data_IF_463460453832
#
_entry.id   IF_463460453832
#
_cell.length_a   1.000
_cell.length_b   1.000
_cell.length_c   1.000
_cell.angle_alpha   90.00
_cell.angle_beta   90.00
_cell.angle_gamma   90.00
#
_symmetry.space_group_name_H-M   'P 1'
#
loop_
_entity.id
_entity.type
_entity.pdbx_description
1 polymer ?
#
# COMPACT_ATOMS: atom_id res chain seq x y z
N UNK A 1 -10.81 1.70 4.04
CA UNK A 1 -9.67 1.38 3.32
C UNK A 1 -9.43 2.36 1.73
N UNK A 2 -10.62 3.11 1.42
CA UNK A 2 -10.06 3.60 0.08
C UNK A 2 -9.11 4.68 0.45
N UNK A 3 -9.61 5.50 1.42
CA UNK A 3 -8.68 6.47 1.97
C UNK A 3 -7.35 6.61 2.70
N UNK A 4 -7.69 5.12 2.37
CA UNK A 4 -5.47 4.85 3.26
C UNK A 4 -5.00 4.50 1.88
N UNK A 5 -5.10 3.75 0.97
CA UNK A 5 -4.45 3.73 -0.22
C UNK A 5 -4.19 4.96 -0.75
N UNK A 6 -5.10 5.48 -1.17
CA UNK A 6 -5.06 6.81 -1.42
C UNK A 6 -4.38 7.56 -1.19
N UNK A 7 -4.29 8.13 0.10
CA UNK A 7 -3.29 8.42 1.31
C UNK A 7 -2.02 8.05 1.27
N UNK A 8 -1.69 6.98 0.86
CA UNK A 8 -0.10 5.78 0.81
C UNK A 8 0.33 6.17 -0.74
N UNK A 9 -0.31 6.27 -1.80
CA UNK A 9 0.04 6.60 -2.68
C UNK A 9 0.57 8.12 -3.43
N UNK A 10 -0.55 9.22 -2.94
CA UNK A 10 -0.39 10.44 -2.73
C UNK A 10 0.65 11.14 -1.94
N UNK A 11 0.52 9.87 -0.55
CA UNK A 11 2.03 10.60 -0.06
C UNK A 11 3.19 10.57 -0.44
N UNK A 12 3.14 9.07 -1.03
CA UNK A 12 4.95 9.09 -1.55
C UNK A 12 4.90 9.91 -2.84
N UNK A 13 4.26 10.16 -3.62
CA UNK A 13 4.06 10.52 -4.85
C UNK A 13 4.42 12.40 -4.28
N UNK A 14 3.93 13.22 -3.79
CA UNK A 14 4.53 14.52 -3.15
C UNK A 14 5.64 14.44 -2.44
N UNK A 15 6.02 13.54 -1.86
CA UNK A 15 7.51 13.19 -0.93
C UNK A 15 8.40 13.15 -1.66
N UNK A 16 8.05 12.71 -3.30
CA UNK A 16 9.08 12.35 -4.07
C UNK A 16 9.02 13.79 -4.43
N UNK A 17 7.95 14.25 -5.61
CA UNK A 17 7.79 15.88 -6.09
C UNK A 17 8.37 16.59 -5.51
N UNK A 18 8.55 16.91 -4.22
CA UNK A 18 9.34 17.72 -3.50
C UNK A 18 10.61 17.38 -3.41
N UNK A 19 11.62 16.49 -3.24
CA UNK A 19 12.63 16.11 -3.65
C UNK A 19 13.44 16.60 -4.81
N UNK A 20 12.66 15.94 -6.10
CA UNK A 20 13.27 16.18 -6.91
C UNK A 20 14.07 16.96 -7.29
N UNK A 21 13.36 18.37 -7.57
CA UNK A 21 14.05 19.67 -7.40
C UNK A 21 15.76 20.18 -6.51
N UNK A 22 15.77 19.48 -5.49
CA UNK A 22 16.51 19.59 -4.93
C UNK A 22 17.93 17.95 -4.64
N UNK A 23 17.51 17.22 -5.55
CA UNK A 23 18.86 15.54 -5.37
C UNK A 23 20.06 15.97 -5.55
N UNK A 24 20.79 15.34 -4.75
CA UNK A 24 21.79 15.71 -4.31
C UNK A 24 22.57 16.56 -3.75
N UNK A 25 21.75 17.83 -3.38
CA UNK A 25 22.30 19.29 -2.72
C UNK A 25 22.52 18.31 -1.48
N UNK A 26 23.80 18.70 -0.75
CA UNK A 26 24.18 18.67 0.50
C UNK A 26 23.25 18.58 1.68
N UNK A 27 23.17 18.52 2.81
CA UNK A 27 22.66 18.73 3.85
C UNK A 27 23.13 20.49 4.24
N UNK A 28 24.47 21.01 4.07
CA UNK A 28 24.57 22.55 4.76
C UNK A 28 23.84 23.28 3.66
N UNK A 29 24.06 22.90 2.50
CA UNK A 29 22.88 23.73 0.86
C UNK A 29 21.58 23.52 1.78
N UNK A 30 20.84 22.38 1.99
CA UNK A 30 19.43 22.39 2.31
C UNK A 30 19.25 23.44 3.72
N UNK A 31 20.25 23.20 4.85
CA UNK A 31 20.42 24.31 6.11
C UNK A 31 20.16 25.70 5.34
N UNK A 32 21.18 26.22 4.16
CA UNK A 32 21.18 27.71 4.32
C UNK A 32 20.08 27.89 3.03
N UNK A 33 19.49 27.54 2.50
CA UNK A 33 18.50 27.08 1.21
C UNK A 33 17.34 26.21 1.67
N UNK A 34 16.31 26.07 2.42
CA UNK A 34 15.87 24.41 3.01
C UNK A 34 14.51 25.17 1.91
N UNK A 35 14.10 24.03 1.19
CA UNK A 35 12.79 23.43 0.90
C UNK A 35 11.80 23.91 1.63
N UNK A 36 10.62 24.72 1.51
CA UNK A 36 9.51 25.25 2.04
C UNK A 36 8.18 25.09 1.20
N UNK A 37 8.09 24.54 0.12
CA UNK A 37 6.79 24.72 -0.82
C UNK A 37 7.48 23.80 -1.84
N UNK A 38 6.37 23.17 -2.95
CA UNK A 38 6.94 22.49 -4.43
C UNK A 38 7.60 23.57 -5.08
N UNK A 39 8.91 23.34 -5.07
CA UNK A 39 9.58 24.10 -5.94
C UNK A 39 9.49 23.62 -7.72
N UNK A 40 9.92 24.62 -8.29
CA UNK A 40 10.02 24.02 -9.72
C UNK A 40 11.49 24.07 -9.94
N UNK A 41 11.30 23.24 -11.59
CA UNK A 41 13.46 23.42 -11.73
C UNK A 41 14.13 22.93 -11.12
N UNK A 42 16.01 22.49 -10.69
CA UNK A 42 16.83 21.97 -10.30
C UNK A 42 17.32 21.03 -10.84
N UNK A 43 17.98 20.02 -10.21
CA UNK A 43 18.94 18.84 -10.29
C UNK A 43 18.34 18.45 -11.66
N UNK A 44 17.18 18.11 -11.95
CA UNK A 44 16.90 17.39 -13.36
C UNK A 44 15.85 18.53 -14.51
N UNK A 45 16.14 19.69 -13.92
CA UNK A 45 15.25 20.45 -14.82
C UNK A 45 13.49 20.23 -15.00
N UNK A 46 12.83 19.85 -14.08
CA UNK A 46 11.43 19.37 -14.32
C UNK A 46 10.53 20.49 -13.37
N UNK A 47 9.38 20.72 -13.80
CA UNK A 47 8.68 21.52 -13.57
C UNK A 47 7.77 21.09 -11.96
N UNK A 48 7.37 21.70 -11.51
CA UNK A 48 6.63 21.45 -10.05
C UNK A 48 5.54 20.89 -9.78
N UNK A 49 5.92 19.78 -9.12
CA UNK A 49 5.02 18.67 -8.97
C UNK A 49 5.49 17.24 -9.94
N UNK A 50 6.64 17.47 -10.96
CA UNK A 50 7.00 15.83 -11.11
C UNK A 50 8.23 14.86 -10.35
N UNK A 51 7.13 13.94 -10.22
CA UNK A 51 7.93 12.57 -9.54
C UNK A 51 8.49 12.07 -10.39
N UNK A 52 9.58 11.05 -9.73
CA UNK A 52 10.76 10.41 -10.42
C UNK A 52 10.21 9.02 -10.50
N UNK A 53 11.46 8.36 -10.42
CA UNK A 53 11.41 6.74 -10.43
C UNK A 53 10.60 6.43 -9.47
N UNK A 54 10.94 6.76 -8.21
CA UNK A 54 10.09 6.47 -6.86
C UNK A 54 8.37 6.30 -6.97
N UNK A 55 7.82 7.41 -7.46
CA UNK A 55 6.58 6.75 -7.79
C UNK A 55 5.89 6.30 -8.57
N UNK A 56 6.80 6.63 -9.88
CA UNK A 56 6.41 6.07 -10.97
C UNK A 56 6.37 4.06 -10.62
N UNK A 57 7.65 3.74 -9.90
CA UNK A 57 7.68 2.30 -9.82
C UNK A 57 6.71 2.00 -8.60
N UNK A 58 6.25 3.16 -7.68
CA UNK A 58 5.18 2.83 -6.85
C UNK A 58 3.91 2.39 -7.42
N UNK A 59 3.80 3.21 -8.63
CA UNK A 59 2.46 3.46 -9.50
C UNK A 59 2.37 1.85 -10.42
N UNK A 60 3.40 1.51 -10.25
CA UNK A 60 3.65 0.41 -11.13
C UNK A 60 3.12 -0.75 -10.42
N UNK A 61 3.85 -0.94 -9.55
CA UNK A 61 3.71 -2.27 -8.33
C UNK A 61 1.72 -1.45 -7.81
N UNK A 62 1.49 -0.21 -7.75
CA UNK A 62 -0.03 -0.58 -7.51
C UNK A 62 -0.92 -1.28 -8.50
N UNK A 63 -0.66 -0.35 -9.82
CA UNK A 63 -1.13 -1.30 -10.75
C UNK A 63 -1.26 -3.05 -11.15
N UNK A 64 -0.27 -3.10 -10.85
CA UNK A 64 -0.18 -5.14 -10.80
C UNK A 64 -0.97 -5.46 -9.38
N UNK A 65 -1.17 -5.14 -8.26
CA UNK A 65 -1.80 -5.09 -7.27
C UNK A 65 -3.49 -4.88 -7.30
N UNK A 66 -3.87 -3.92 -8.55
CA UNK A 66 -5.10 -3.45 -8.92
C UNK A 66 -5.59 -4.69 -9.44
N UNK A 67 -4.76 -6.05 -9.57
CA UNK A 67 -5.06 -7.21 -10.19
C UNK A 67 -4.92 -8.75 -9.70
N UNK A 68 -4.51 -10.14 -10.06
CA UNK A 68 -4.50 -10.81 -9.14
C UNK A 68 -2.84 -10.59 -9.10
N UNK A 69 -2.24 -10.99 -8.32
CA UNK A 69 -0.82 -11.07 -7.79
C UNK A 69 -0.09 -12.20 -8.33
N UNK A 70 0.90 -11.28 -9.56
CA UNK A 70 1.62 -12.12 -10.33
C UNK A 70 2.67 -11.47 -10.45
N UNK A 71 4.11 -11.99 -9.78
CA UNK A 71 5.05 -11.60 -9.95
C UNK A 71 6.12 -10.97 -11.76
N UNK A 72 5.46 -11.55 -12.63
CA UNK A 72 5.58 -11.32 -13.69
C UNK A 72 4.55 -10.16 -14.44
N UNK A 73 4.05 -9.96 -14.09
CA UNK A 73 2.73 -8.34 -14.22
C UNK A 73 3.47 -7.73 -13.25
N UNK A 74 4.08 -7.40 -12.00
CA UNK A 74 5.01 -6.39 -11.26
C UNK A 74 6.38 -5.80 -12.10
N UNK A 75 6.99 -7.14 -12.75
CA UNK A 75 8.39 -6.96 -13.54
C UNK A 75 8.20 -6.46 -14.92
N UNK A 76 6.91 -6.77 -15.67
CA UNK A 76 6.32 -6.41 -17.00
C UNK A 76 6.10 -4.39 -16.94
N UNK A 77 5.50 -4.56 -15.87
CA UNK A 77 5.66 -2.85 -15.63
C UNK A 77 6.13 -2.26 -15.22
N UNK A 78 7.52 -2.88 -14.35
CA UNK A 78 8.90 -1.95 -14.52
C UNK A 78 9.29 -1.73 -15.83
N UNK A 79 9.45 -2.56 -16.91
CA UNK A 79 9.81 -2.82 -18.26
C UNK A 79 9.08 -2.35 -18.59
N UNK A 80 7.97 -1.94 -19.04
CA UNK A 80 7.08 -1.00 -19.48
C UNK A 80 7.73 0.48 -18.78
N UNK A 81 7.65 0.63 -17.82
CA UNK A 81 7.96 2.05 -17.13
C UNK A 81 9.47 2.60 -17.75
N UNK A 82 10.22 1.95 -17.82
CA UNK A 82 11.90 2.38 -18.59
C UNK A 82 11.83 2.04 -19.45
N UNK A 83 11.29 1.21 -20.63
CA UNK A 83 11.16 1.44 -22.14
C UNK A 83 10.48 2.10 -22.80
N UNK A 84 9.12 2.06 -22.06
CA UNK A 84 7.76 2.65 -22.74
C UNK A 84 7.57 3.96 -21.63
N UNK A 85 8.17 4.70 -21.38
CA UNK A 85 7.34 5.45 -20.30
C UNK A 85 6.15 5.32 -19.32
N UNK A 86 5.86 4.20 -19.02
CA UNK A 86 5.11 4.50 -18.35
C UNK A 86 4.66 4.70 -17.22
N UNK A 87 3.92 4.58 -16.67
CA UNK A 87 3.76 5.36 -15.18
C UNK A 87 4.71 7.15 -15.46
N UNK A 88 5.70 7.36 -16.49
CA UNK A 88 6.35 8.57 -16.23
C UNK A 88 4.98 9.96 -15.40
N UNK A 89 5.81 11.27 -14.79
CA UNK A 89 5.07 12.25 -14.94
C UNK A 89 4.64 12.76 -16.55
N UNK A 90 6.23 12.91 -17.07
CA UNK A 90 5.23 13.55 -18.37
C UNK A 90 5.81 12.44 -19.79
N UNK A 91 5.69 11.47 -19.84
CA UNK A 91 6.61 10.71 -20.47
C UNK A 91 7.67 10.75 -21.46
N UNK A 92 8.67 10.72 -20.08
CA UNK A 92 9.96 10.63 -19.87
C UNK A 92 10.53 9.62 -19.20
N UNK A 93 11.33 9.13 -18.62
CA UNK A 93 12.27 8.42 -17.89
C UNK A 93 13.28 9.14 -17.37
N UNK A 94 13.09 9.38 -16.26
CA UNK A 94 14.61 10.19 -15.84
C UNK A 94 15.18 9.24 -14.46
N UNK A 95 15.98 9.57 -13.85
CA UNK A 95 16.60 9.11 -12.45
C UNK A 95 16.72 7.81 -12.10
N UNK A 96 16.99 6.81 -13.32
CA UNK A 96 16.86 5.30 -12.99
C UNK A 96 18.23 5.26 -12.11
N UNK A 97 18.47 4.54 -10.79
CA UNK A 97 19.19 4.00 -10.49
C UNK A 97 19.93 2.77 -11.02
N UNK A 98 21.29 3.07 -10.94
CA UNK A 98 21.64 1.69 -11.56
C UNK A 98 21.40 0.27 -11.64
N UNK A 99 21.30 0.32 -9.96
CA UNK A 99 21.08 -1.33 -9.95
C UNK A 99 19.79 -1.45 -10.47
N UNK A 100 18.71 -1.16 -10.18
CA UNK A 100 17.28 -1.01 -10.92
C UNK A 100 17.28 -0.99 -12.57
N UNK A 101 17.91 -0.20 -12.81
CA UNK A 101 18.17 -0.32 -14.46
C UNK A 101 18.84 -1.62 -14.46
N UNK A 102 19.96 -2.23 -14.36
CA UNK A 102 20.41 -3.21 -14.43
C UNK A 102 19.51 -4.54 -14.33
N UNK A 103 18.41 -4.63 -13.14
CA UNK A 103 17.33 -5.77 -13.43
C UNK A 103 16.59 -5.33 -14.03
N UNK A 104 16.14 -4.48 -14.55
CA UNK A 104 15.10 -4.17 -15.46
C UNK A 104 15.76 -4.56 -16.57
N UNK A 105 17.08 -4.57 -16.90
CA UNK A 105 17.13 -5.29 -18.46
C UNK A 105 17.36 -6.10 -18.36
N UNK A 106 17.98 -6.90 -17.60
CA UNK A 106 17.85 -8.21 -17.15
C UNK A 106 16.20 -9.10 -17.18
N UNK A 107 15.22 -8.57 -16.81
CA UNK A 107 14.05 -8.79 -16.68
C UNK A 107 13.34 -8.95 -18.42
N UNK A 108 13.93 -8.15 -19.06
CA UNK A 108 13.64 -7.32 -20.55
C UNK A 108 14.34 -8.77 -21.64
N UNK A 109 15.35 -9.11 -20.68
CA UNK A 109 16.42 -10.62 -21.55
C UNK A 109 15.40 -11.33 -21.44
N UNK A 110 14.30 -11.75 -20.37
CA UNK A 110 13.79 -13.03 -19.76
C UNK A 110 13.80 -13.42 -18.50
N UNK A 111 14.71 -12.63 -18.09
CA UNK A 111 15.50 -13.73 -16.09
C UNK A 111 13.86 -13.72 -15.48
N UNK A 112 13.62 -14.55 -14.56
CA UNK A 112 12.63 -14.56 -13.44
C UNK A 112 12.81 -14.04 -12.59
N UNK A 113 11.71 -13.08 -12.58
CA UNK A 113 12.02 -11.89 -11.33
C UNK A 113 12.57 -11.77 -10.33
N UNK A 114 11.87 -13.06 -9.56
CA UNK A 114 12.52 -13.39 -8.30
C UNK A 114 14.68 -13.56 -8.55
N UNK A 115 15.21 -13.39 -9.42
CA UNK A 115 16.48 -13.76 -9.54
C UNK A 115 16.99 -12.37 -10.22
N UNK A 116 16.43 -11.56 -10.77
CA UNK A 116 16.77 -10.13 -11.55
C UNK A 116 17.68 -9.48 -10.86
N UNK A 117 17.39 -9.25 -9.43
CA UNK A 117 17.77 -8.38 -8.71
C UNK A 117 19.24 -8.79 -8.26
N UNK A 118 20.00 -7.36 -7.72
CA UNK A 118 21.44 -7.59 -7.40
C UNK A 118 21.08 -8.11 -5.86
N UNK A 119 22.65 -8.85 -5.85
CA UNK A 119 22.37 -9.94 -4.70
C UNK A 119 23.56 -9.67 -4.14
N UNK A 120 24.39 -8.73 -4.23
CA UNK A 120 25.91 -8.38 -3.64
C UNK A 120 25.57 -6.83 -2.69
N UNK A 121 26.82 -7.11 -1.98
CA UNK A 121 26.47 -5.72 -0.76
C UNK A 121 26.45 -4.29 -1.31
N UNK A 122 27.08 -4.32 -2.90
CA UNK A 122 27.31 -3.42 -3.76
C UNK A 122 26.14 -2.86 -4.30
N UNK A 123 24.74 -3.90 -4.32
CA UNK A 123 23.61 -3.46 -4.81
C UNK A 123 22.64 -3.51 -3.32
N UNK A 124 22.83 -2.92 -2.46
CA UNK A 124 22.15 -2.24 -1.86
C UNK A 124 21.23 -0.77 -1.66
N UNK A 125 20.93 -0.24 -2.82
CA UNK A 125 20.34 0.73 -2.91
C UNK A 125 18.98 0.83 -2.81
N UNK A 126 18.20 1.85 -2.06
CA UNK A 126 17.11 2.09 -2.01
C UNK A 126 15.94 1.99 -2.43
N UNK A 127 16.03 2.01 -3.65
CA UNK A 127 15.30 1.73 -4.94
C UNK A 127 14.27 0.48 -5.00
N UNK A 128 14.45 -0.34 -4.24
CA UNK A 128 13.19 -1.24 -3.66
C UNK A 128 12.41 -0.94 -2.33
N UNK A 129 12.81 -0.43 -1.47
CA UNK A 129 12.21 0.47 -0.70
C UNK A 129 10.83 1.30 -0.60
N UNK A 130 12.16 2.26 -2.04
CA UNK A 130 11.01 3.84 -1.69
C UNK A 130 9.77 3.12 -2.86
N UNK A 131 9.80 2.01 -3.29
CA UNK A 131 8.35 1.66 -4.24
C UNK A 131 7.20 0.80 -3.34
N UNK A 132 7.97 0.12 -2.15
CA UNK A 132 7.22 -0.96 -1.75
C UNK A 132 6.23 -0.65 -0.98
N UNK A 133 5.48 0.39 -0.27
CA UNK A 133 4.23 0.91 0.27
C UNK A 133 3.31 0.05 -0.70
N UNK A 134 2.96 0.08 -1.09
CA UNK A 134 1.40 -0.67 -1.91
C UNK A 134 1.40 -1.93 -1.68
N UNK A 135 2.09 -2.65 -1.47
CA UNK A 135 2.22 -3.87 -1.29
C UNK A 135 1.67 -4.23 0.22
N UNK A 136 1.58 -3.20 1.01
CA UNK A 136 1.02 -3.52 2.18
C UNK A 136 -0.48 -3.92 2.54
N UNK A 137 -1.29 -3.04 1.27
CA UNK A 137 -2.37 -3.58 1.47
C UNK A 137 -2.98 -5.23 1.24
N UNK A 138 -1.69 -5.26 0.53
CA UNK A 138 -1.89 -7.11 -0.27
C UNK A 138 -1.48 -8.23 1.06
N UNK A 139 -0.65 -7.44 1.62
CA UNK A 139 -0.15 -8.25 2.71
C UNK A 139 -0.49 -8.88 3.88
N UNK A 140 -1.39 -7.13 4.37
CA UNK A 140 -1.58 -6.55 5.88
C UNK A 140 -2.11 -8.52 6.72
N UNK A 141 -3.10 -8.51 6.01
CA UNK A 141 -4.10 -9.77 6.66
C UNK A 141 -3.30 -11.06 6.50
N UNK A 142 -2.05 -11.29 6.17
CA UNK A 142 -1.30 -12.55 5.94
C UNK A 142 -0.39 -12.88 7.42
N UNK A 143 -0.06 -13.72 7.47
CA UNK A 143 0.91 -14.55 8.50
C UNK A 143 2.34 -13.87 8.70
N UNK A 144 2.96 -13.58 9.30
CA UNK A 144 4.24 -12.77 9.52
C UNK A 144 5.30 -13.42 8.19
N UNK A 145 4.82 -15.23 8.32
CA UNK A 145 6.29 -15.42 7.12
C UNK A 145 5.82 -15.17 5.67
N UNK A 146 4.40 -14.88 5.43
CA UNK A 146 3.92 -15.00 4.11
C UNK A 146 4.32 -13.29 3.90
N UNK A 147 4.37 -12.44 4.78
CA UNK A 147 4.52 -10.89 4.62
C UNK A 147 5.91 -11.07 4.07
N UNK A 148 6.89 -11.86 5.33
CA UNK A 148 8.67 -11.61 4.66
C UNK A 148 8.58 -12.25 3.21
N UNK A 149 8.05 -13.48 2.99
CA UNK A 149 8.56 -14.21 2.23
C UNK A 149 8.12 -13.21 0.54
N UNK A 150 6.77 -12.53 0.91
CA UNK A 150 6.30 -12.14 -0.53
C UNK A 150 7.03 -10.41 -0.59
N UNK A 151 7.58 -10.14 0.60
CA UNK A 151 8.08 -8.72 0.82
C UNK A 151 9.38 -9.41 0.17
N UNK A 152 10.14 -10.43 0.04
CA UNK A 152 11.40 -10.80 -0.35
C UNK A 152 11.01 -10.80 -1.97
N UNK A 153 10.23 -11.75 -2.34
CA UNK A 153 10.25 -11.61 -3.62
C UNK A 153 9.99 -10.30 -4.35
N UNK A 154 8.93 -9.40 -4.01
CA UNK A 154 8.81 -8.28 -4.88
C UNK A 154 10.28 -7.43 -4.55
N UNK A 155 11.03 -7.41 -3.37
CA UNK A 155 12.04 -6.80 -3.23
C UNK A 155 13.14 -7.16 -4.62
N UNK A 156 13.40 -9.03 -4.83
CA UNK A 156 14.85 -9.23 -5.63
C UNK A 156 14.15 -9.40 -7.21
N UNK A 157 12.63 -8.39 -7.27
CA UNK A 157 12.72 -8.20 -8.79
C UNK A 157 13.85 -7.16 -9.44
N UNK A 158 14.45 -6.48 -8.17
CA UNK A 158 15.47 -5.62 -8.38
C UNK A 158 16.41 -5.38 -7.37
N UNK A 159 16.10 -5.84 -6.28
CA UNK A 159 17.24 -5.86 -4.92
C UNK A 159 17.22 -7.18 -4.45
N UNK A 160 17.78 -8.03 -4.71
CA UNK A 160 17.99 -9.15 -3.71
C UNK A 160 18.71 -9.12 -2.27
N UNK A 161 19.56 -8.80 -2.14
CA UNK A 161 20.60 -8.70 -0.59
C UNK A 161 19.26 -8.28 0.23
N UNK A 162 20.01 -8.95 1.14
CA UNK A 162 19.29 -9.20 2.28
C UNK A 162 18.76 -8.20 2.81
N UNK A 163 19.73 -7.04 3.05
CA UNK A 163 19.23 -5.25 3.78
C UNK A 163 18.61 -4.94 2.95
N UNK A 164 18.43 -4.95 1.90
CA UNK A 164 17.17 -4.26 0.76
C UNK A 164 16.31 -5.05 1.36
N UNK A 165 16.00 -6.94 1.42
CA UNK A 165 14.80 -7.49 2.00
C UNK A 165 14.46 -7.06 3.38
N UNK A 166 15.14 -6.61 4.65
CA UNK A 166 15.21 -6.46 5.50
C UNK A 166 14.15 -5.01 5.64
N UNK A 167 15.16 -4.07 5.24
CA UNK A 167 14.77 -2.52 5.46
C UNK A 167 12.82 -2.54 4.69
N UNK A 168 13.03 -3.40 3.43
CA UNK A 168 11.56 -3.36 2.91
C UNK A 168 10.43 -4.09 4.21
N UNK A 169 10.63 -5.12 4.52
CA UNK A 169 10.05 -5.86 5.43
C UNK A 169 9.64 -5.06 6.43
N UNK A 170 10.80 -4.44 7.51
CA UNK A 170 10.82 -3.13 8.30
C UNK A 170 9.74 -2.15 8.24
N UNK A 171 9.48 -1.60 6.85
CA UNK A 171 8.92 -0.89 6.31
C UNK A 171 7.50 -0.82 6.25
N UNK A 172 7.61 -2.37 5.65
CA UNK A 172 5.51 -2.54 5.71
C UNK A 172 5.36 -2.81 6.92
N UNK A 173 6.19 -3.41 7.90
CA UNK A 173 5.50 -3.51 9.11
C UNK A 173 5.24 -2.59 9.99
N UNK A 174 6.10 -1.19 10.14
CA UNK A 174 5.80 -0.24 10.31
C UNK A 174 4.56 0.33 9.41
N UNK A 175 4.07 0.56 8.66
CA UNK A 175 3.29 1.19 7.63
C UNK A 175 1.87 -0.21 8.37
N UNK A 176 2.27 -1.33 8.30
CA UNK A 176 1.20 -2.07 8.87
C UNK A 176 0.82 -1.66 10.31
N UNK A 177 1.05 -1.14 11.45
CA UNK A 177 0.80 -0.90 12.53
C UNK A 177 0.43 0.44 12.43
N UNK A 178 0.92 1.31 11.63
CA UNK A 178 0.28 2.78 11.35
C UNK A 178 -1.19 2.79 10.76
N UNK A 179 -1.72 1.54 10.11
CA UNK A 179 -2.74 1.60 9.53
C UNK A 179 -4.00 1.00 10.94
N UNK A 180 -3.48 0.36 11.84
CA UNK A 180 -4.27 0.07 13.02
C UNK A 180 -4.35 1.12 14.14
N UNK A 181 -3.75 2.23 13.65
CA UNK A 181 -4.03 3.57 14.80
C UNK A 181 -3.19 3.62 15.53
N UNK A 182 -1.64 2.67 15.85
CA UNK A 182 -1.53 2.21 16.89
C UNK A 182 -0.10 3.48 17.35
N UNK A 183 -0.11 4.23 18.61
CA UNK A 183 0.80 5.29 18.50
C UNK A 183 2.42 4.51 18.04
N UNK A 184 2.95 5.66 17.25
CA UNK A 184 4.69 5.77 16.56
C UNK A 184 6.00 5.30 17.67
N UNK A 185 5.65 5.50 19.47
CA UNK A 185 6.39 4.79 20.11
C UNK A 185 6.09 3.49 20.28
N UNK A 186 5.18 3.13 20.39
CA UNK A 186 4.19 2.14 20.78
C UNK A 186 4.93 1.02 19.39
N UNK A 187 4.90 1.13 18.45
CA UNK A 187 5.11 0.68 16.96
C UNK A 187 6.57 0.44 17.18
N UNK A 188 7.53 1.64 17.29
CA UNK A 188 8.69 1.30 17.37
C UNK A 188 9.19 0.46 18.07
N UNK A 189 8.88 0.49 19.46
CA UNK A 189 9.37 -0.62 20.37
C UNK A 189 8.84 -1.74 20.73
N UNK A 190 7.75 -1.99 19.84
CA UNK A 190 7.02 -3.70 19.24
C UNK A 190 8.39 -4.05 18.64
N UNK A 191 8.67 -3.21 16.99
CA UNK A 191 9.06 -3.65 16.04
C UNK A 191 10.66 -3.96 16.71
N UNK A 192 10.90 -3.61 16.61
CA UNK A 192 12.50 -3.89 18.04
C UNK A 192 13.17 -5.20 18.44
N UNK A 193 11.59 -5.63 18.62
CA UNK A 193 11.40 -6.83 19.42
C UNK A 193 10.79 -8.15 17.97
N UNK A 194 9.78 -8.13 17.46
CA UNK A 194 9.21 -8.61 17.11
C UNK A 194 10.21 -9.04 15.61
N UNK A 195 10.68 -7.88 14.68
CA UNK A 195 11.43 -7.95 14.01
C UNK A 195 12.73 -9.07 14.27
N UNK A 196 13.24 -8.08 15.05
CA UNK A 196 14.84 -8.89 15.46
C UNK A 196 14.50 -10.34 15.60
N UNK A 197 13.45 -10.81 16.37
CA UNK A 197 13.48 -11.69 16.69
C UNK A 197 12.87 -13.53 15.83
N UNK A 198 12.36 -12.69 15.11
CA UNK A 198 11.56 -13.17 13.48
C UNK A 198 13.53 -12.86 12.62
N UNK A 199 13.98 -12.25 12.66
CA UNK A 199 15.04 -12.40 11.53
C UNK A 199 15.72 -13.59 12.37
N UNK A 200 16.32 -13.27 13.77
CA UNK A 200 17.36 -14.82 14.26
C UNK A 200 16.29 -16.08 14.02
N UNK A 201 14.92 -15.78 14.13
CA UNK A 201 14.48 -17.52 13.77
C UNK A 201 14.69 -17.83 11.98
N UNK A 202 15.15 -16.95 11.42
CA UNK A 202 15.51 -16.96 10.06
C UNK A 202 17.01 -17.04 10.21
N UNK A 203 17.52 -18.39 9.25
CA UNK A 203 19.21 -18.60 9.10
C UNK A 203 19.76 -17.54 8.63
N UNK A 204 19.66 -16.08 8.93
CA UNK A 204 20.26 -14.89 8.50
C UNK A 204 21.45 -14.77 8.93
N UNK A 205 22.76 -14.72 8.38
CA UNK A 205 23.91 -14.12 8.87
C UNK A 205 23.75 -12.88 9.92
N UNK A 206 24.07 -13.67 11.34
CA UNK A 206 24.09 -12.42 12.59
C UNK A 206 24.59 -11.19 12.10
N UNK A 207 25.42 -11.02 11.44
CA UNK A 207 26.59 -9.86 10.76
C UNK A 207 25.63 -8.69 9.94
N UNK A 208 24.56 -9.75 9.02
CA UNK A 208 23.98 -8.92 8.65
C UNK A 208 22.80 -8.40 9.34
N UNK A 209 22.07 -8.86 9.86
CA UNK A 209 21.00 -8.50 11.42
C UNK A 209 21.88 -7.39 12.38
N UNK A 210 23.11 -7.29 12.29
CA UNK A 210 23.84 -6.09 13.38
C UNK A 210 24.16 -4.71 12.57
N UNK A 211 23.69 -4.99 11.08
CA UNK A 211 23.56 -3.61 10.58
C UNK A 211 22.62 -2.76 10.67
N UNK A 212 21.22 -3.90 11.68
CA UNK A 212 19.89 -2.69 11.70
C UNK A 212 19.82 -3.05 13.08
N UNK A 213 20.97 -2.88 14.12
CA UNK A 213 21.11 -2.66 15.48
C UNK A 213 20.73 -0.85 15.91
N UNK A 214 20.55 0.29 14.89
CA UNK A 214 20.38 1.30 15.26
C UNK A 214 19.07 1.50 15.59
N UNK A 215 17.77 0.46 14.49
CA UNK A 215 16.79 0.25 14.50
C UNK A 215 16.50 -0.86 15.76
N UNK A 216 16.80 -1.63 15.83
CA UNK A 216 16.81 -2.73 16.93
C UNK A 216 16.99 -2.73 18.43
N UNK A 217 18.34 -1.77 18.56
CA UNK A 217 19.00 -1.27 20.02
C UNK A 217 18.44 -0.37 20.31
N UNK A 218 18.67 0.66 19.70
CA UNK A 218 18.83 2.32 19.79
C UNK A 218 17.48 2.93 19.50
N UNK A 219 16.83 4.07 19.97
CA UNK A 219 15.65 4.89 19.59
C UNK A 219 15.97 6.29 18.66
N UNK A 220 16.15 5.73 17.19
CA UNK A 220 16.33 6.33 16.44
C UNK A 220 15.65 8.26 17.11
N UNK A 221 14.51 7.98 17.04
CA UNK A 221 13.67 9.39 17.22
C UNK A 221 14.08 10.10 18.38
N UNK A 222 15.33 9.58 19.24
CA UNK A 222 15.95 10.70 19.94
C UNK A 222 17.95 10.92 19.49
N UNK A 223 18.20 10.53 18.49
CA UNK A 223 19.67 10.97 18.21
C UNK A 223 19.26 12.91 17.13
N UNK A 224 20.14 13.71 17.68
CA UNK A 224 20.91 14.44 16.86
C UNK A 224 20.45 14.36 15.77
N UNK A 225 19.98 15.26 14.45
CA UNK A 225 19.79 15.68 13.13
C UNK A 225 20.71 14.90 12.20
N UNK A 226 22.18 15.90 12.91
CA UNK A 226 23.92 15.62 12.39
C UNK A 226 24.00 14.13 12.36
N UNK A 227 23.55 12.93 13.21
CA UNK A 227 23.65 11.71 13.29
C UNK A 227 22.67 10.90 12.03
N UNK A 228 21.91 11.47 11.78
CA UNK A 228 20.95 11.03 10.90
C UNK A 228 21.98 11.26 9.21
N UNK A 229 21.95 9.87 8.47
CA UNK A 229 22.12 10.05 7.29
C UNK A 229 21.04 9.90 5.75
N UNK A 230 21.09 10.07 4.74
CA UNK A 230 20.11 10.14 3.91
C UNK A 230 20.52 9.79 2.60
N UNK A 231 21.76 9.24 2.46
CA UNK A 231 22.50 8.71 1.05
C UNK A 231 21.59 7.43 0.88
N UNK A 232 21.78 7.33 -0.84
CA UNK A 232 20.79 6.34 -1.14
C UNK A 232 21.58 4.55 -1.24
N UNK A 233 21.33 5.09 0.06
CA UNK A 233 21.73 3.24 0.64
C UNK A 233 20.56 2.80 1.50
N UNK A 234 19.87 1.67 1.63
CA UNK A 234 18.78 1.50 1.61
C UNK A 234 18.15 1.92 3.39
N UNK A 235 19.40 1.53 4.37
CA UNK A 235 19.27 1.59 5.71
C UNK A 235 19.54 3.19 5.82
N UNK A 236 20.04 3.92 5.77
CA UNK A 236 20.01 5.29 5.86
C UNK A 236 18.41 5.97 5.36
N UNK A 237 18.59 5.70 4.03
CA UNK A 237 16.96 5.99 3.83
C UNK A 237 15.98 5.83 4.82
N UNK A 238 15.47 4.20 5.47
CA UNK A 238 15.23 3.85 6.49
C UNK A 238 14.89 4.73 7.79
N UNK A 239 16.06 4.65 8.36
CA UNK A 239 16.41 5.25 9.59
C UNK A 239 15.98 6.59 9.28
N UNK A 240 16.03 7.49 8.43
CA UNK A 240 16.16 8.74 8.30
C UNK A 240 14.57 8.39 8.11
N UNK A 241 13.61 8.33 7.23
CA UNK A 241 12.26 8.44 7.15
C UNK A 241 11.95 7.80 8.52
N UNK A 242 11.78 6.68 9.25
CA UNK A 242 11.67 6.69 10.69
C UNK A 242 12.27 8.04 11.94
N UNK A 243 12.89 8.53 11.68
CA UNK A 243 13.66 9.39 12.06
C UNK A 243 12.32 10.75 11.94
N UNK A 244 12.55 11.16 11.02
CA UNK A 244 11.60 12.23 10.25
C UNK A 244 10.44 12.18 10.55
N UNK A 245 9.39 11.00 10.74
CA UNK A 245 8.14 10.63 11.23
C UNK A 245 7.99 10.96 12.00
N UNK A 246 8.75 10.49 13.23
CA UNK A 246 8.30 10.35 14.55
C UNK A 246 8.92 11.27 15.46
N UNK A 247 9.53 12.61 14.62
CA UNK A 247 10.24 13.58 15.47
C UNK A 247 9.35 14.98 14.91
N UNK A 248 8.40 15.08 13.88
CA UNK A 248 7.29 15.40 13.62
C UNK A 248 5.89 15.39 14.10
N UNK A 249 4.67 16.32 13.84
CA UNK A 249 3.27 16.31 14.23
C UNK A 249 2.57 16.91 12.56
N UNK A 250 2.77 16.35 11.28
CA UNK A 250 1.87 16.52 10.73
C UNK A 250 2.86 16.36 9.07
N UNK A 251 2.57 15.77 8.35
CA UNK A 251 2.60 15.26 7.41
C UNK A 251 3.44 16.02 6.42
N UNK A 252 3.29 17.78 6.08
CA UNK A 252 3.99 18.89 5.64
C UNK A 252 5.35 18.77 6.62
N UNK A 253 5.48 18.99 7.62
CA UNK A 253 6.76 18.69 8.75
C UNK A 253 7.28 17.49 8.60
N UNK A 254 7.10 16.72 8.10
CA UNK A 254 7.44 14.59 8.26
C UNK A 254 8.02 14.63 6.55
N UNK A 255 7.53 15.34 6.07
CA UNK A 255 8.23 15.28 4.15
C UNK A 255 8.99 16.50 4.32
N UNK A 256 8.76 17.73 4.44
CA UNK A 256 9.78 18.42 4.39
C UNK A 256 11.51 18.52 5.02
N UNK A 257 11.30 17.88 6.55
CA UNK A 257 11.99 17.47 7.22
C UNK A 257 13.14 16.39 6.15
N UNK A 258 12.56 15.36 5.78
CA UNK A 258 13.00 14.44 5.17
C UNK A 258 13.60 14.88 3.72
N UNK A 259 12.99 16.14 3.47
CA UNK A 259 14.06 16.96 2.10
C UNK A 259 14.99 17.78 2.25
N UNK A 260 14.89 18.70 3.42
CA UNK A 260 15.71 19.25 3.91
C UNK A 260 17.05 18.03 4.72
N UNK A 261 17.33 17.16 4.96
CA UNK A 261 18.37 16.30 5.49
C UNK A 261 19.39 16.48 4.29
N UNK A 262 19.01 16.64 2.82
CA UNK A 262 20.29 16.26 1.47
C UNK A 262 20.26 15.09 1.61
N UNK A 263 21.42 15.28 0.61
CA UNK A 263 21.81 14.09 -0.06
C UNK A 263 20.84 13.39 -1.29
N UNK A 264 20.02 12.11 -1.19
CA UNK A 264 19.13 11.40 -1.55
C UNK A 264 17.49 12.16 -1.29
N UNK A 265 17.31 13.13 -1.60
CA UNK A 265 16.41 13.73 -1.04
C UNK A 265 14.89 13.39 -1.58
N UNK A 266 14.15 13.37 -2.49
CA UNK A 266 13.60 12.37 -3.18
C UNK A 266 13.41 11.10 -2.39
N UNK A 267 13.94 10.28 -2.52
CA UNK A 267 13.74 9.30 -2.32
C UNK A 267 13.69 9.06 -0.45
N UNK A 268 14.34 9.89 0.23
CA UNK A 268 14.29 9.94 1.47
C UNK A 268 12.68 10.24 2.27
N UNK A 269 12.49 11.03 1.22
CA UNK A 269 10.85 12.33 1.08
C UNK A 269 9.92 11.20 0.50
N UNK A 270 9.97 9.81 -0.43
CA UNK A 270 9.11 9.06 -1.03
C UNK A 270 8.73 8.47 0.17
N UNK A 271 9.59 7.54 1.11
CA UNK A 271 9.88 7.53 1.74
C UNK A 271 8.83 7.30 3.01
N UNK A 272 9.45 8.59 3.58
CA UNK A 272 8.56 9.59 4.56
C UNK A 272 7.09 9.82 4.52
N UNK A 273 6.88 10.26 3.06
CA UNK A 273 5.65 10.86 2.75
C UNK A 273 4.42 9.77 2.82
N UNK A 274 4.93 8.26 2.10
CA UNK A 274 4.41 7.35 1.89
C UNK A 274 3.31 6.98 3.76
N UNK A 275 4.64 7.14 4.54
CA UNK A 275 4.30 6.48 6.38
C UNK A 275 3.61 7.42 6.77
N UNK A 276 3.99 9.18 6.47
CA UNK A 276 3.05 10.35 6.70
C UNK A 276 1.53 10.43 6.65
N UNK A 277 1.62 9.63 4.90
CA UNK A 277 0.11 9.62 4.43
C UNK A 277 -0.70 8.75 4.58
N UNK A 278 -0.15 7.54 5.41
CA UNK A 278 -0.51 6.68 6.20
C UNK A 278 -1.15 7.13 7.43
N UNK A 279 -0.20 8.07 8.34
CA UNK A 279 -0.84 8.63 9.31
C UNK A 279 -1.86 9.40 9.78
N UNK A 280 -1.15 10.70 8.99
CA UNK A 280 -1.88 11.92 8.51
C UNK A 280 -3.26 11.97 8.07
N UNK A 281 -3.48 10.84 7.09
CA UNK A 281 -4.05 10.92 5.70
C UNK A 281 -4.31 11.97 4.65
N UNK A 282 -5.16 11.62 3.50
CA UNK A 282 -4.60 12.13 2.44
C UNK A 282 -5.35 14.04 2.48
N UNK A 283 -6.24 14.05 3.64
CA UNK A 283 -6.65 14.95 3.80
C UNK A 283 -5.82 16.50 4.61
N UNK A 284 -4.72 15.98 5.11
CA UNK A 284 -3.83 17.12 5.81
C UNK A 284 -2.36 17.17 4.93
N UNK A 285 -2.76 16.43 3.46
CA UNK A 285 -1.46 16.98 2.65
C UNK A 285 -2.18 18.06 2.23
N UNK A 286 -0.82 19.11 2.15
CA UNK A 286 -1.28 20.63 1.18
C UNK A 286 -2.00 20.69 0.50
N UNK A 287 -3.22 21.18 0.39
CA UNK A 287 -3.91 21.51 -0.78
C UNK A 287 -3.35 22.10 -2.62
N UNK A 288 -2.57 22.92 -1.71
CA UNK A 288 -1.05 23.57 -3.05
C UNK A 288 -0.24 22.70 -3.97
N UNK A 289 0.16 21.85 -2.46
CA UNK A 289 1.17 20.62 -3.30
C UNK A 289 0.05 19.70 -4.14
N UNK A 290 -0.97 19.61 -3.96
CA UNK A 290 -1.93 18.27 -4.58
C UNK A 290 -2.07 19.25 -5.83
N UNK A 291 -2.48 20.31 -5.85
CA UNK A 291 -2.99 20.75 -7.14
C UNK A 291 -1.54 20.98 -8.11
N UNK A 292 -0.46 21.07 -7.72
CA UNK A 292 0.72 20.99 -8.59
C UNK A 292 1.18 19.45 -9.12
N UNK A 293 0.59 18.46 -8.31
CA UNK A 293 0.86 17.14 -8.60
C UNK A 293 0.67 16.73 -9.83
N UNK A 294 1.92 16.24 -11.00
CA UNK A 294 1.70 15.60 -12.25
C UNK A 294 0.65 14.42 -11.93
N UNK A 295 -0.33 14.33 -12.96
CA UNK A 295 -1.11 12.93 -13.29
C UNK A 295 -1.62 12.71 -11.80
N UNK A 296 -2.44 13.98 -11.36
CA UNK A 296 -3.44 13.72 -10.28
C UNK A 296 -4.57 12.87 -10.34
N UNK A 297 -5.06 12.89 -11.25
CA UNK A 297 -6.44 12.38 -11.57
C UNK A 297 -6.10 10.62 -11.88
N UNK A 298 -4.88 10.19 -12.68
CA UNK A 298 -4.69 8.89 -13.08
C UNK A 298 -4.46 8.23 -11.56
N UNK A 299 -3.37 8.50 -10.58
CA UNK A 299 -3.23 8.30 -9.22
C UNK A 299 -5.03 8.04 -8.44
N UNK A 300 -5.43 9.04 -8.05
CA UNK A 300 -6.80 8.52 -7.86
C UNK A 300 -7.09 7.40 -8.61
N UNK A 301 -7.77 7.70 -9.81
CA UNK A 301 -8.07 6.51 -10.78
C UNK A 301 -7.41 4.84 -10.32
N UNK A 302 -6.10 5.04 -9.50
CA UNK A 302 -5.26 3.76 -9.42
C UNK A 302 -5.94 3.43 -8.18
N UNK A 303 -5.97 4.36 -7.33
CA UNK A 303 -6.24 4.13 -5.75
C UNK A 303 -7.64 3.53 -5.79
N UNK A 304 -8.36 3.99 -6.35
CA UNK A 304 -10.42 3.58 -6.47
C UNK A 304 -9.88 1.91 -7.30
N UNK A 305 -9.11 1.69 -8.30
CA UNK A 305 -9.03 0.42 -8.78
C UNK A 305 -8.19 -0.57 -7.67
N UNK A 306 -7.18 -0.15 -6.90
CA UNK A 306 -6.48 -1.36 -5.91
C UNK A 306 -7.70 -1.21 -4.89
N UNK A 307 -8.55 0.36 -4.23
CA UNK A 307 -9.54 -0.31 -3.48
C UNK A 307 -10.64 -1.44 -3.59
N UNK A 308 -11.27 -1.36 -5.14
CA UNK A 308 -12.00 -2.14 -5.49
C UNK A 308 -11.28 -3.64 -6.03
N UNK A 309 -10.23 -3.94 -6.01
CA UNK A 309 -9.27 -5.58 -5.98
C UNK A 309 -9.41 -5.94 -4.74
N UNK A 310 -9.26 -5.46 -3.32
CA UNK A 310 -9.34 -5.68 -2.28
C UNK A 310 -10.01 -5.48 -1.76
N UNK A 311 -11.59 -4.85 -2.19
CA UNK A 311 -12.86 -5.50 -1.71
C UNK A 311 -13.48 -6.75 -2.13
N UNK A 312 -13.32 -6.72 -3.18
CA UNK A 312 -13.84 -8.05 -4.15
C UNK A 312 -12.76 -9.09 -3.57
N UNK A 313 -11.68 -9.16 -3.15
CA UNK A 313 -10.46 -10.53 -2.82
C UNK A 313 -10.92 -10.99 -1.77
N UNK A 314 -11.81 -9.89 -0.58
CA UNK A 314 -12.13 -10.14 0.90
C UNK A 314 -13.68 -10.14 0.95
N UNK A 315 -14.51 -10.87 -0.24
CA UNK A 315 -15.60 -10.69 -0.47
C UNK A 315 -16.11 -12.28 -0.87
N UNK A 316 -17.17 -13.00 -0.41
CA UNK A 316 -17.54 -14.16 -0.21
C UNK A 316 -18.70 -14.08 -1.60
N UNK A 317 -19.66 -13.38 -2.22
CA UNK A 317 -19.85 -13.50 -3.57
C UNK A 317 -20.34 -12.00 -3.46
N UNK A 318 -21.19 -11.67 -4.77
CA UNK A 318 -21.63 -10.19 -5.20
C UNK A 318 -23.29 -10.88 -5.66
N UNK A 319 -23.99 -9.67 -4.99
CA UNK A 319 -25.47 -9.62 -4.92
C UNK A 319 -26.36 -8.74 -5.28
N UNK A 320 -27.59 -8.56 -5.46
CA UNK A 320 -28.37 -7.73 -6.06
C UNK A 320 -28.71 -7.88 -4.80
N UNK A 321 -28.73 -7.08 -3.99
CA UNK A 321 -29.93 -6.59 -2.60
C UNK A 321 -31.08 -5.83 -3.38
N UNK A 322 -32.05 -5.70 -2.33
CA UNK A 322 -33.38 -5.20 -2.69
C UNK A 322 -33.78 -4.85 -1.11
N UNK A 323 -34.08 -3.02 -0.91
CA UNK A 323 -34.09 -3.03 0.53
C UNK A 323 -35.61 -2.80 0.50
N UNK A 324 -36.48 -3.38 1.44
CA UNK A 324 -38.12 -2.98 1.64
C UNK A 324 -38.11 -1.32 1.88
N UNK A 325 -39.10 -0.99 1.66
CA UNK A 325 -39.61 0.25 1.86
C UNK A 325 -39.78 0.18 3.63
N UNK A 326 -39.96 1.69 3.86
CA UNK A 326 -40.30 1.88 5.42
C UNK A 326 -41.74 1.35 5.98
N UNK A 327 -42.64 1.65 4.84
CA UNK A 327 -44.11 1.00 5.18
C UNK A 327 -43.99 -0.80 4.88
N UNK A 328 -43.22 -1.21 4.16
CA UNK A 328 -43.16 -2.76 4.13
C UNK A 328 -42.49 -2.84 5.55
N UNK A 329 -41.99 -2.51 6.53
CA UNK A 329 -41.26 -3.14 7.57
C UNK A 329 -39.82 -2.82 7.32
N UNK A 330 -39.24 -2.04 6.39
CA UNK A 330 -38.11 -1.81 6.16
C UNK A 330 -36.93 -0.81 7.09
N UNK A 331 -35.45 -0.72 6.71
CA UNK A 331 -35.17 0.28 7.63
C UNK A 331 -35.92 1.93 7.71
N UNK A 332 -35.52 2.63 8.57
CA UNK A 332 -36.04 4.46 8.78
C UNK A 332 -34.81 4.88 8.23
N UNK A 333 -33.62 4.44 8.10
CA UNK A 333 -32.73 5.26 7.35
C UNK A 333 -31.85 4.28 6.68
N UNK A 334 -31.13 5.09 5.90
CA UNK A 334 -30.16 4.92 4.65
C UNK A 334 -29.26 3.75 5.48
N UNK A 335 -28.77 2.92 4.50
CA UNK A 335 -28.25 2.49 4.91
C UNK A 335 -26.90 2.31 4.61
N UNK A 336 -25.23 2.05 4.77
CA UNK A 336 -24.23 3.05 4.52
C UNK A 336 -23.07 1.45 4.04
N UNK A 337 -22.18 1.30 3.08
CA UNK A 337 -21.15 0.29 2.72
C UNK A 337 -20.39 -0.28 4.01
N UNK A 338 -20.43 -0.96 4.50
CA UNK A 338 -20.08 -2.13 5.70
C UNK A 338 -20.87 -2.14 6.86
N UNK A 339 -21.94 -2.15 6.52
CA UNK A 339 -23.49 -2.32 6.72
C UNK A 339 -23.36 -3.68 6.91
N UNK A 340 -23.63 -4.36 8.40
CA UNK A 340 -24.06 -5.65 9.01
C UNK A 340 -24.78 -6.51 9.39
N UNK A 341 -26.25 -6.71 8.32
CA UNK A 341 -27.44 -7.18 8.91
C UNK A 341 -26.79 -8.64 9.04
N UNK A 342 -27.96 -9.33 9.78
CA UNK A 342 -28.29 -11.18 10.17
C UNK A 342 -28.71 -11.24 8.52
N UNK A 343 -27.55 -12.30 8.01
CA UNK A 343 -28.27 -13.20 6.44
C UNK A 343 -28.66 -14.34 6.54
N UNK A 344 -29.65 -14.74 6.01
CA UNK A 344 -30.37 -16.09 6.09
C UNK A 344 -30.68 -16.55 4.56
N UNK A 345 -29.71 -17.47 4.66
CA UNK A 345 -30.47 -18.04 3.68
C UNK A 345 -31.63 -19.24 3.65
N UNK A 346 -32.27 -19.62 2.32
CA UNK A 346 -33.41 -20.47 2.08
C UNK A 346 -32.98 -22.24 2.85
N UNK A 347 -32.04 -22.59 2.54
CA UNK A 347 -31.88 -24.15 3.16
C UNK A 347 -30.98 -24.43 4.13
N UNK A 348 -30.92 -23.27 4.81
CA UNK A 348 -30.36 -23.42 5.99
C UNK A 348 -31.17 -22.46 7.45
N UNK A 349 -31.03 -22.86 8.51
CA UNK A 349 -31.49 -22.47 9.61
C UNK A 349 -31.01 -21.36 9.97
N UNK A 350 -29.09 -21.45 9.77
CA UNK A 350 -28.55 -20.48 10.52
C UNK A 350 -28.64 -19.24 9.87
N UNK A 351 -28.37 -17.94 11.31
CA UNK A 351 -28.49 -16.90 10.40
C UNK A 351 -26.40 -16.44 10.68
N UNK A 352 -25.91 -15.81 9.69
CA UNK A 352 -24.58 -15.31 9.57
C UNK A 352 -24.78 -14.00 9.55
N UNK A 353 -23.80 -12.96 9.95
CA UNK A 353 -23.12 -11.50 10.07
C UNK A 353 -22.78 -11.48 7.93
N UNK A 354 -23.91 -10.94 7.62
CA UNK A 354 -23.35 -10.24 6.32
C UNK A 354 -22.65 -8.72 5.73
N UNK A 355 -21.41 -8.70 5.89
CA UNK A 355 -21.17 -7.23 5.71
C UNK A 355 -21.84 -6.85 4.11
N UNK A 356 -22.12 -5.72 3.98
CA UNK A 356 -22.38 -5.60 2.65
C UNK A 356 -21.69 -4.54 2.17
N UNK A 357 -21.00 -4.28 1.33
CA UNK A 357 -19.82 -3.20 0.25
C UNK A 357 -20.61 -2.51 -0.77
N UNK A 358 -21.97 -1.52 -1.09
CA UNK A 358 -22.74 -1.29 -1.90
C UNK A 358 -21.45 -0.85 -3.36
N UNK A 359 -21.79 -1.17 -4.78
CA UNK A 359 -21.23 -1.02 -5.86
C UNK A 359 -21.34 0.27 -6.09
N UNK A 360 -20.82 1.42 -6.67
CA UNK A 360 -20.91 2.35 -7.16
C UNK A 360 -21.99 3.38 -6.28
N UNK A 361 -22.09 2.89 -5.14
CA UNK A 361 -23.02 3.96 -3.70
C UNK A 361 -22.07 3.81 -2.84
N UNK A 362 -22.46 5.24 -1.96
CA UNK A 362 -22.02 5.05 -0.61
C UNK A 362 -22.72 4.87 0.77
N UNK A 363 -24.30 4.62 0.06
CA UNK A 363 -25.41 4.58 0.95
C UNK A 363 -26.64 4.52 -0.10
N UNK A 364 -27.43 3.84 0.52
CA UNK A 364 -28.75 3.34 0.05
C UNK A 364 -29.69 3.37 0.90
N UNK A 365 -30.91 3.74 0.21
CA UNK A 365 -32.51 4.48 0.79
C UNK A 365 -33.14 3.34 1.00
N UNK A 366 -34.30 3.36 1.71
CA UNK A 366 -35.44 2.45 1.90
C UNK A 366 -36.00 1.74 0.09
N UNK A 367 -36.71 0.65 0.00
CA UNK A 367 -36.74 1.06 -1.33
C UNK A 367 -36.18 0.50 -2.38
N UNK A 368 -34.68 0.94 -1.97
CA UNK A 368 -33.99 1.23 -3.21
C UNK A 368 -33.38 -0.33 -3.80
N UNK A 369 -32.48 -0.53 -4.67
CA UNK A 369 -31.99 -1.81 -5.42
C UNK A 369 -30.30 -1.31 -5.38
N UNK A 370 -29.45 -2.17 -5.24
CA UNK A 370 -27.86 -1.73 -4.84
C UNK A 370 -27.15 -3.27 -5.47
N UNK A 371 -26.41 -3.30 -6.14
CA UNK A 371 -25.38 -4.78 -6.53
C UNK A 371 -24.37 -4.39 -5.32
N UNK A 372 -23.52 -5.52 -4.57
CA UNK A 372 -23.13 -5.21 -3.76
C UNK A 372 -22.40 -6.23 -3.27
N UNK A 373 -20.63 -6.48 -3.02
CA UNK A 373 -19.96 -7.37 -2.76
C UNK A 373 -20.52 -7.89 -1.09
N UNK A 374 -20.56 -9.16 -0.94
CA UNK A 374 -20.83 -9.53 0.37
C UNK A 374 -20.15 -10.22 1.06
N UNK A 375 -19.76 -9.95 2.74
CA UNK A 375 -18.77 -11.12 3.13
C UNK A 375 -19.57 -11.30 4.59
N UNK A 376 -19.19 -12.79 4.33
CA UNK A 376 -20.31 -13.52 5.58
C UNK A 376 -19.13 -13.96 6.59
N UNK A 377 -19.78 -13.59 7.97
CA UNK A 377 -18.78 -13.86 9.01
C UNK A 377 -18.27 -15.65 8.97
N UNK A 378 -19.63 -16.85 9.04
CA UNK A 378 -19.53 -17.72 9.27
C UNK A 378 -19.19 -19.18 7.72
N UNK A 379 -18.36 -18.13 7.17
CA UNK A 379 -17.96 -19.00 5.43
C UNK A 379 -17.99 -20.63 6.19
N UNK A 380 -16.97 -21.12 6.63
CA UNK A 380 -16.73 -22.54 6.91
C UNK A 380 -17.97 -23.30 6.94
N UNK A 381 -19.35 -22.83 7.69
CA UNK A 381 -20.60 -23.50 7.55
C UNK A 381 -21.17 -23.51 6.14
N UNK A 382 -20.77 -22.65 5.80
CA UNK A 382 -21.62 -23.01 4.25
C UNK A 382 -20.85 -23.61 2.73
N UNK A 383 -19.76 -24.05 2.90
CA UNK A 383 -18.46 -24.44 2.44
C UNK A 383 -19.46 -25.23 1.56
N UNK A 384 -19.30 -24.76 -0.11
CA UNK A 384 -19.83 -25.86 -1.04
C UNK A 384 -21.47 -25.98 -1.51
N UNK A 385 -22.23 -24.82 -0.68
CA UNK A 385 -23.66 -24.87 -0.16
C UNK A 385 -24.20 -23.73 -1.00
N UNK A 386 -23.28 -22.57 -1.71
CA UNK A 386 -23.68 -21.63 -2.30
C UNK A 386 -23.73 -21.34 -4.02
N UNK A 387 -24.92 -21.38 -4.93
CA UNK A 387 -25.02 -21.10 -6.14
C UNK A 387 -25.66 -19.77 -6.46
N UNK A 388 -25.11 -19.63 -8.21
CA UNK A 388 -25.66 -17.99 -8.66
C UNK A 388 -26.79 -17.98 -8.47
N UNK A 389 -27.79 -16.99 -8.48
CA UNK A 389 -29.22 -16.86 -8.39
C UNK A 389 -29.75 -17.49 -7.26
N UNK A 390 -29.57 -17.45 -5.79
CA UNK A 390 -29.50 -18.01 -4.83
C UNK A 390 -29.99 -17.18 -3.77
N UNK A 391 -31.09 -16.85 -3.80
CA UNK A 391 -31.76 -15.94 -2.86
C UNK A 391 -31.28 -15.98 -1.18
N UNK A 392 -31.44 -15.07 -0.46
CA UNK A 392 -31.29 -15.20 0.79
C UNK A 392 -32.20 -13.82 1.13
N UNK A 393 -32.57 -13.54 2.70
CA UNK A 393 -33.61 -12.49 3.48
C UNK A 393 -31.91 -11.92 4.29
N UNK A 394 -32.07 -10.79 4.34
CA UNK A 394 -31.07 -9.95 5.36
C UNK A 394 -32.02 -9.27 6.32
N UNK A 395 -31.76 -9.26 7.75
CA UNK A 395 -32.54 -8.98 8.96
C UNK A 395 -31.72 -8.05 9.91
N UNK A 396 -32.57 -7.20 10.90
CA UNK A 396 -32.17 -6.83 12.15
C UNK A 396 -33.59 -6.84 13.07
N UNK A 397 -32.41 -8.44 13.83
CA UNK A 397 -33.25 -8.89 15.04
C UNK A 397 -34.16 -9.77 13.90
N UNK A 398 -35.46 -10.09 14.35
CA UNK A 398 -36.47 -10.86 13.90
C UNK A 398 -36.64 -10.07 12.88
N UNK A 399 -36.61 -9.00 12.18
CA UNK A 399 -37.36 -7.88 11.61
C UNK A 399 -36.90 -8.29 9.96
N UNK A 400 -37.08 -8.55 8.75
CA UNK A 400 -36.90 -8.68 7.33
C UNK A 400 -37.08 -7.10 6.57
N UNK A 401 -35.43 -6.79 6.73
CA UNK A 401 -35.60 -5.35 5.59
C UNK A 401 -35.15 -5.28 4.39
N UNK A 402 -34.46 -6.53 3.85
CA UNK A 402 -34.13 -6.65 3.04
C UNK A 402 -34.38 -8.16 2.47
N UNK A 403 -34.42 -8.23 0.89
CA UNK A 403 -33.71 -9.72 0.10
C UNK A 403 -32.48 -9.38 -0.60
N UNK A 404 -31.93 -10.21 -1.16
CA UNK A 404 -30.71 -10.28 -1.77
C UNK A 404 -30.50 -11.57 -2.44
N UNK A 405 -30.08 -11.41 -3.94
CA UNK A 405 -30.17 -12.45 -4.94
C UNK A 405 -28.50 -12.49 -4.92
N UNK A 406 -28.01 -13.85 -5.30
CA UNK A 406 -26.48 -13.82 -5.78
C UNK A 406 -26.31 -13.78 -7.44
N UNK A 407 -25.42 -13.13 -7.46
CA UNK A 407 -25.09 -12.62 -9.13
C UNK A 407 -23.99 -13.51 -8.86
N UNK A 408 -22.77 -13.67 -8.51
CA UNK A 408 -21.46 -14.25 -8.58
C UNK A 408 -20.95 -14.66 -7.19
N UNK A 409 -19.99 -15.81 -7.42
CA UNK A 409 -19.53 -16.32 -6.18
C UNK A 409 -17.93 -15.91 -6.46
N UNK A 410 -17.58 -15.54 -5.48
CA UNK A 410 -16.27 -14.71 -5.92
C UNK A 410 -15.24 -15.73 -4.83
N UNK A 411 -15.57 -15.86 -3.72
CA UNK A 411 -15.39 -17.50 -2.97
C UNK A 411 -15.50 -18.92 -3.36
N UNK A 412 -14.67 -19.22 -3.86
CA UNK A 412 -14.78 -21.24 -4.63
C UNK A 412 -14.98 -21.71 -3.30
N UNK A 413 -14.14 -21.60 -2.44
CA UNK A 413 -15.30 -22.55 -1.16
C UNK A 413 -16.32 -22.58 -1.38
N UNK A 414 -17.23 -21.48 -1.28
CA UNK A 414 -18.34 -21.66 -0.69
C UNK A 414 -19.58 -22.11 -2.42
N UNK A 415 -18.60 -22.20 -3.27
CA UNK A 415 -19.31 -22.83 -4.77
C UNK A 415 -19.93 -23.84 -4.65
N UNK A 416 -21.30 -24.43 -5.03
CA UNK A 416 -21.19 -25.62 -5.20
C UNK A 416 -20.63 -26.72 -5.58
N UNK A 417 -20.03 -27.78 -6.08
CA UNK A 417 -18.93 -28.10 -6.55
C UNK A 417 -19.79 -29.15 -7.80
N UNK A 418 -19.83 -28.90 -9.15
CA UNK A 418 -20.50 -29.97 -9.79
C UNK A 418 -19.65 -30.95 -9.50
N UNK A 419 -20.92 -32.59 -9.27
CA UNK A 419 -20.52 -33.38 -9.26
C UNK A 419 -20.62 -33.70 -10.84
N UNK A 420 -19.37 -33.89 -11.05
CA UNK A 420 -18.68 -34.49 -12.66
C UNK A 420 -19.14 -36.01 -12.42
N UNK A 421 -20.62 -35.94 -13.79
CA UNK A 421 -20.86 -37.58 -13.34
C UNK A 421 -20.47 -38.09 -14.55
#
# INVERSE_FOLDING_TARGET
>A
MDSKIKSALFGVAIGDALGVPVEFTSREQRRREPVDDMWSYGTHDQPAGTFSDDASLTFCLAEALSIEFDLNVIAQNFIKWYYHAYWTAHGEVFDIGIATRQAIDRLAKGEQPEFAGGFEISSNGNGSLMRLLPLLFYIKDKSTEERYTITKLVSSITHSHIRSVISCFYYLEFARHLLNGNDLTYIYGLLKIEISDFLKSKEINKDEIAIFDRLFKRDIYKLNEDEIQSTGYVIHTLEASLWCLMTTTSYKEAVLKAVNLGDDTDTTAAVTGGLAGLLYGYENIPKQWLSKLARHNDIEILAQRMNKRLIMQNSDFIAVLKYKTTEEGGRETAAKSGYRPAVKFSFDKMLTSGIQTFIDKEQIYPGESVEAYMKILSAPHFYGRLEERMEFIFTEGDHIIGTGVIKEILNQYLKVKEIIK
#
